data_IF_187433057422
#
_entry.id   IF_187433057422
#
_cell.length_a   1.000
_cell.length_b   1.000
_cell.length_c   1.000
_cell.angle_alpha   90.00
_cell.angle_beta   90.00
_cell.angle_gamma   90.00
#
_symmetry.space_group_name_H-M   'P 1'
#
loop_
_entity.id
_entity.type
_entity.pdbx_description
1 polymer ?
#
# COMPACT_ATOMS: atom_id res chain seq x y z
N UNK A 1 -32.96 -15.92 67.21
CA UNK A 1 -31.97 -16.00 66.33
C UNK A 1 -31.41 -16.60 65.53
N UNK A 2 -32.05 -15.42 64.41
CA UNK A 2 -31.97 -15.97 62.71
C UNK A 2 -30.87 -15.40 61.67
N UNK A 3 -30.56 -16.40 61.45
CA UNK A 3 -28.90 -16.64 61.33
C UNK A 3 -29.37 -16.25 59.04
N UNK A 4 -29.16 -15.07 58.83
CA UNK A 4 -29.27 -14.74 57.14
C UNK A 4 -27.84 -15.19 57.00
N UNK A 5 -28.30 -16.31 55.42
CA UNK A 5 -27.05 -16.63 54.88
C UNK A 5 -26.96 -15.94 53.24
N UNK A 6 -26.16 -15.25 53.05
CA UNK A 6 -25.88 -14.38 51.56
C UNK A 6 -25.43 -14.90 51.23
N UNK A 7 -25.82 -15.83 49.96
CA UNK A 7 -25.35 -16.40 48.56
C UNK A 7 -24.72 -15.39 47.72
N UNK A 8 -23.36 -15.68 47.88
CA UNK A 8 -22.47 -14.64 46.17
C UNK A 8 -22.51 -15.08 45.20
N UNK A 9 -23.49 -14.59 44.75
CA UNK A 9 -23.61 -14.49 43.01
C UNK A 9 -22.06 -14.59 42.55
N UNK A 10 -21.23 -15.25 42.02
CA UNK A 10 -19.66 -15.42 41.34
C UNK A 10 -20.24 -15.36 40.10
N UNK A 11 -19.89 -14.11 39.12
CA UNK A 11 -19.88 -13.70 37.72
C UNK A 11 -18.82 -14.11 37.03
N UNK A 12 -18.82 -15.17 36.58
CA UNK A 12 -17.94 -16.10 36.05
C UNK A 12 -17.57 -14.71 34.87
N UNK A 13 -16.62 -14.09 34.99
CA UNK A 13 -16.59 -13.26 33.67
C UNK A 13 -15.32 -14.41 32.77
N UNK A 14 -16.09 -14.91 31.64
CA UNK A 14 -15.63 -15.62 30.76
C UNK A 14 -13.83 -14.43 30.05
N UNK A 15 -13.12 -15.39 30.06
CA UNK A 15 -11.74 -14.50 29.72
C UNK A 15 -11.99 -14.91 28.10
N UNK A 16 -12.54 -14.10 27.60
CA UNK A 16 -12.26 -13.80 26.37
C UNK A 16 -10.85 -14.10 25.62
N UNK A 17 -10.29 -14.94 25.17
CA UNK A 17 -9.32 -14.75 24.60
C UNK A 17 -8.92 -13.42 23.64
N UNK A 18 -7.80 -12.65 24.65
CA UNK A 18 -8.08 -11.00 23.36
C UNK A 18 -7.37 -11.82 21.64
N UNK A 19 -8.46 -11.86 20.99
CA UNK A 19 -7.94 -11.33 19.16
C UNK A 19 -6.65 -10.93 19.50
N UNK A 20 -5.99 -11.61 18.38
CA UNK A 20 -4.45 -10.75 18.22
C UNK A 20 -4.44 -9.53 18.09
N UNK A 21 -4.26 -8.58 18.35
CA UNK A 21 -4.28 -6.79 17.95
C UNK A 21 -2.79 -7.03 17.19
N UNK A 22 -2.27 -6.43 16.82
CA UNK A 22 -1.12 -6.40 15.80
C UNK A 22 -0.06 -5.83 16.83
N UNK A 23 0.66 -6.15 17.18
CA UNK A 23 1.84 -5.76 18.34
C UNK A 23 2.47 -4.58 18.27
N UNK A 24 2.62 -3.95 19.74
CA UNK A 24 3.32 -3.05 19.54
C UNK A 24 4.76 -2.83 19.25
N UNK A 25 5.57 -1.55 18.21
CA UNK A 25 6.73 -2.07 18.37
C UNK A 25 7.71 -0.74 18.65
N UNK A 26 7.52 -0.80 20.21
CA UNK A 26 8.85 0.05 20.68
C UNK A 26 9.02 0.83 19.87
N UNK A 27 9.33 2.49 19.57
CA UNK A 27 10.38 2.91 18.73
C UNK A 27 9.71 2.88 17.25
N UNK A 28 8.91 2.59 16.96
CA UNK A 28 8.45 2.14 15.50
C UNK A 28 7.12 3.28 15.53
N UNK A 29 6.67 3.93 14.15
CA UNK A 29 5.52 4.49 14.29
C UNK A 29 4.69 3.32 13.38
N UNK A 30 3.25 3.08 13.88
CA UNK A 30 2.57 2.18 13.16
C UNK A 30 2.05 3.23 11.48
N UNK A 31 2.09 2.84 10.59
CA UNK A 31 1.10 3.25 9.35
C UNK A 31 0.38 2.49 9.04
N UNK A 32 0.54 1.31 8.90
CA UNK A 32 -1.17 0.76 8.43
C UNK A 32 -1.09 -0.96 9.27
N UNK A 33 -2.07 -1.31 9.11
CA UNK A 33 -2.14 -2.93 10.10
C UNK A 33 -3.73 -3.26 9.61
N UNK A 34 -3.62 -4.94 9.27
CA UNK A 34 -4.85 -5.51 9.69
C UNK A 34 -4.46 -6.89 10.45
N UNK A 35 -5.37 -6.80 11.35
CA UNK A 35 -5.42 -7.95 12.25
C UNK A 35 -6.46 -8.83 12.01
N UNK A 36 -6.79 -9.10 11.12
CA UNK A 36 -8.16 -9.85 10.99
C UNK A 36 -9.12 -9.82 11.63
N UNK A 37 -10.03 -8.94 12.49
CA UNK A 37 -10.69 -9.45 13.10
C UNK A 37 -11.91 -9.05 12.16
N UNK A 38 -12.71 -10.52 12.39
CA UNK A 38 -14.32 -10.61 11.51
C UNK A 38 -14.93 -12.11 12.25
N UNK A 39 -16.10 -11.50 11.35
CA UNK A 39 -16.68 -13.11 11.56
C UNK A 39 -16.21 -13.86 10.73
N UNK A 40 -16.54 -15.14 10.91
CA UNK A 40 -15.95 -16.59 10.42
C UNK A 40 -17.11 -16.49 9.32
N UNK A 41 -16.25 -16.99 7.88
CA UNK A 41 -16.13 -16.76 6.60
C UNK A 41 -16.75 -15.72 6.20
N UNK A 42 -16.41 -14.39 6.66
CA UNK A 42 -16.61 -13.54 5.86
C UNK A 42 -15.10 -12.85 5.51
N UNK A 43 -15.42 -12.18 4.28
CA UNK A 43 -14.15 -11.91 3.46
C UNK A 43 -13.33 -10.60 3.79
N UNK A 44 -11.71 -10.53 3.86
CA UNK A 44 -10.93 -9.55 4.48
C UNK A 44 -11.86 -8.37 3.87
N UNK A 45 -11.81 -7.24 4.56
CA UNK A 45 -12.14 -5.83 4.60
C UNK A 45 -11.30 -5.32 2.90
N UNK A 46 -12.42 -4.78 1.98
CA UNK A 46 -11.77 -3.91 0.74
C UNK A 46 -11.48 -2.83 1.00
N UNK A 47 -11.84 -2.26 2.18
CA UNK A 47 -10.67 -1.12 1.99
C UNK A 47 -9.58 -1.17 2.12
N UNK A 48 -9.27 -2.31 3.25
CA UNK A 48 -7.76 -3.05 3.23
C UNK A 48 -6.93 -3.85 2.02
N UNK A 49 -7.99 -4.79 1.30
CA UNK A 49 -7.68 -5.39 0.52
C UNK A 49 -8.47 -5.22 -1.01
N UNK A 50 -7.72 -6.00 -1.71
CA UNK A 50 -8.15 -6.03 -3.16
C UNK A 50 -8.65 -7.43 -3.22
N UNK A 51 -9.40 -7.82 -4.07
CA UNK A 51 -9.34 -9.59 -4.25
C UNK A 51 -8.63 -10.23 -5.40
N UNK A 52 -7.73 -10.47 -5.85
CA UNK A 52 -7.49 -11.36 -6.94
C UNK A 52 -8.37 -12.44 -7.30
N UNK A 53 -8.52 -12.18 -8.79
CA UNK A 53 -9.44 -13.82 -9.32
C UNK A 53 -9.18 -14.16 -10.22
N UNK A 54 -8.58 -15.43 -11.04
CA UNK A 54 -8.72 -15.95 -12.21
C UNK A 54 -7.15 -16.46 -12.15
N UNK A 55 -6.66 -16.50 -13.18
CA UNK A 55 -5.05 -17.09 -13.45
C UNK A 55 -4.53 -15.93 -13.98
N UNK A 56 -4.86 -15.07 -14.39
CA UNK A 56 -3.59 -13.32 -14.66
C UNK A 56 -4.72 -12.28 -14.31
N UNK A 57 -4.23 -11.26 -14.32
CA UNK A 57 -4.71 -9.83 -13.94
C UNK A 57 -5.09 -9.63 -15.61
N UNK A 58 -6.00 -8.60 -15.73
CA UNK A 58 -6.82 -8.48 -17.13
C UNK A 58 -5.24 -7.54 -18.01
N UNK A 59 -5.17 -8.55 -19.00
CA UNK A 59 -3.58 -8.14 -19.49
C UNK A 59 -2.69 -8.31 -19.10
N UNK A 60 -2.53 -9.14 -18.29
CA UNK A 60 -0.88 -9.73 -17.32
C UNK A 60 -0.46 -10.94 -18.10
N UNK A 61 0.38 -11.51 -17.29
CA UNK A 61 1.08 -12.60 -17.94
C UNK A 61 0.06 -13.56 -17.37
N UNK A 62 0.19 -14.74 -18.31
CA UNK A 62 -0.80 -15.76 -18.34
C UNK A 62 -0.31 -16.41 -16.54
N UNK A 63 -1.10 -17.23 -15.74
CA UNK A 63 -0.27 -18.20 -14.88
C UNK A 63 0.22 -17.38 -14.06
N UNK A 64 -0.12 -16.21 -13.60
CA UNK A 64 0.42 -15.44 -13.00
C UNK A 64 1.98 -15.01 -13.28
N UNK A 65 2.34 -15.58 -14.58
CA UNK A 65 3.57 -14.90 -15.05
C UNK A 65 5.02 -16.19 -14.24
N UNK A 66 4.44 -17.19 -13.44
CA UNK A 66 5.12 -18.10 -12.80
C UNK A 66 4.34 -19.64 -13.17
N UNK A 67 3.77 -19.61 -13.84
CA UNK A 67 2.97 -21.14 -14.34
C UNK A 67 2.05 -21.88 -13.41
N UNK A 68 2.05 -20.88 -12.02
CA UNK A 68 0.95 -21.58 -11.36
C UNK A 68 -0.40 -22.05 -11.89
N UNK A 69 -1.39 -22.93 -11.56
CA UNK A 69 -2.12 -23.80 -11.61
C UNK A 69 -3.79 -23.37 -11.17
N UNK A 70 -3.44 -22.93 -10.39
CA UNK A 70 -5.06 -22.64 -9.25
C UNK A 70 -5.65 -21.34 -10.44
N UNK A 71 -7.26 -21.52 -9.62
CA UNK A 71 -7.88 -20.36 -10.20
C UNK A 71 -7.77 -19.57 -8.58
N UNK A 72 -7.54 -18.52 -8.62
CA UNK A 72 -7.86 -17.54 -7.54
C UNK A 72 -9.24 -17.22 -7.63
N UNK A 73 -10.06 -16.86 -6.33
CA UNK A 73 -11.32 -16.96 -6.31
C UNK A 73 -11.57 -16.05 -4.71
N UNK A 74 -13.16 -15.55 -5.14
CA UNK A 74 -13.32 -14.71 -3.74
C UNK A 74 -14.14 -15.52 -3.00
N UNK A 75 -14.50 -16.71 -3.42
CA UNK A 75 -15.39 -17.68 -2.61
C UNK A 75 -14.67 -18.15 -1.46
N UNK A 76 -15.46 -17.58 0.17
CA UNK A 76 -15.12 -17.85 1.45
C UNK A 76 -14.51 -19.48 1.79
N UNK A 77 -14.65 -20.35 1.13
CA UNK A 77 -13.95 -21.51 1.51
C UNK A 77 -12.25 -21.36 0.32
N UNK A 78 -12.21 -20.47 -0.11
CA UNK A 78 -10.68 -20.53 -0.64
C UNK A 78 -9.98 -19.24 0.42
N UNK A 79 -10.83 -18.43 0.25
CA UNK A 79 -10.62 -16.88 1.03
C UNK A 79 -11.43 -16.19 2.47
N UNK A 80 -11.08 -16.33 3.43
CA UNK A 80 -11.99 -15.90 4.80
C UNK A 80 -11.20 -15.74 5.72
N UNK A 81 -12.11 -15.01 6.27
CA UNK A 81 -11.83 -14.66 7.85
C UNK A 81 -12.46 -16.00 8.39
N UNK A 82 -11.67 -16.50 9.63
CA UNK A 82 -11.33 -17.84 10.27
C UNK A 82 -12.39 -17.29 12.08
N UNK A 83 -12.93 -16.30 12.24
CA UNK A 83 -13.27 -15.89 13.08
C UNK A 83 -13.25 -15.91 14.28
N UNK A 84 -11.29 -16.11 14.26
CA UNK A 84 -10.79 -16.09 15.39
C UNK A 84 -9.58 -15.10 15.14
N UNK A 85 -9.90 -14.07 14.33
CA UNK A 85 -8.34 -13.23 14.21
C UNK A 85 -7.36 -13.76 13.21
N UNK A 86 -7.78 -14.60 12.35
CA UNK A 86 -6.63 -14.64 10.90
C UNK A 86 -7.64 -14.80 9.50
N UNK A 87 -6.61 -14.12 8.72
CA UNK A 87 -7.26 -14.64 7.52
C UNK A 87 -6.80 -15.97 7.31
N UNK A 88 -7.65 -16.69 6.27
CA UNK A 88 -7.64 -18.01 6.09
C UNK A 88 -7.80 -18.12 4.66
N UNK A 89 -6.74 -19.08 3.81
CA UNK A 89 -5.85 -19.25 2.23
C UNK A 89 -5.78 -20.55 2.23
N UNK A 90 -7.38 -21.05 1.90
CA UNK A 90 -7.32 -22.52 1.43
C UNK A 90 -7.06 -22.80 -0.17
N UNK A 91 -6.36 -23.52 -0.38
CA UNK A 91 -6.45 -24.07 -1.58
C UNK A 91 -6.99 -25.46 -1.91
N UNK A 92 -8.26 -25.64 -2.63
CA UNK A 92 -9.08 -26.60 -2.80
C UNK A 92 -8.75 -27.11 -4.45
N UNK A 93 -9.13 -28.39 -4.49
CA UNK A 93 -8.86 -29.24 -5.51
C UNK A 93 -10.34 -30.55 -5.75
N UNK A 94 -11.24 -29.58 -6.91
CA UNK A 94 -12.68 -30.31 -7.56
C UNK A 94 -12.53 -31.79 -7.71
N UNK A 95 -13.47 -32.66 -8.09
CA UNK A 95 -13.59 -33.73 -8.39
C UNK A 95 -13.01 -34.20 -10.11
N UNK A 96 -12.80 -32.92 -10.98
CA UNK A 96 -12.36 -33.00 -12.14
C UNK A 96 -10.60 -32.50 -12.03
N UNK A 97 -9.97 -32.19 -10.57
CA UNK A 97 -8.39 -32.03 -10.39
C UNK A 97 -8.09 -30.62 -10.73
N UNK A 98 -8.80 -29.81 -10.72
CA UNK A 98 -8.88 -28.06 -10.96
C UNK A 98 -8.39 -28.00 -9.65
N UNK A 99 -7.77 -26.97 -9.26
CA UNK A 99 -7.52 -26.29 -8.01
C UNK A 99 -7.85 -24.61 -8.26
N UNK A 100 -8.35 -24.43 -6.81
CA UNK A 100 -8.64 -22.84 -6.61
C UNK A 100 -8.01 -22.71 -5.26
N UNK A 101 -7.79 -21.10 -5.04
CA UNK A 101 -6.90 -20.68 -4.22
C UNK A 101 -7.55 -19.42 -3.74
N UNK A 102 -6.79 -18.45 -2.98
CA UNK A 102 -6.82 -17.06 -2.58
C UNK A 102 -5.82 -15.92 -2.86
N UNK A 103 -5.87 -15.14 -3.44
CA UNK A 103 -5.07 -14.21 -3.47
C UNK A 103 -5.43 -12.67 -3.08
N UNK A 104 -4.82 -12.15 -2.24
CA UNK A 104 -5.19 -10.54 -2.10
C UNK A 104 -4.09 -9.88 -1.93
N UNK A 105 -4.35 -8.54 -2.35
CA UNK A 105 -3.19 -7.51 -2.13
C UNK A 105 -4.03 -5.79 -1.48
N UNK A 106 -2.99 -5.52 -0.97
CA UNK A 106 -3.51 -4.28 -0.09
C UNK A 106 -4.06 -2.62 -1.18
N UNK A 107 -5.08 -2.39 -0.87
CA UNK A 107 -5.75 -0.86 -1.29
C UNK A 107 -4.62 -0.03 -1.83
N UNK A 108 -3.96 -0.05 -0.38
CA UNK A 108 -2.90 1.18 -0.84
C UNK A 108 -1.91 0.49 -1.30
N UNK A 109 -0.80 1.11 -2.37
CA UNK A 109 0.42 1.02 -3.03
C UNK A 109 1.68 1.89 -2.18
N UNK A 110 1.88 2.98 -1.18
CA UNK A 110 2.71 3.71 -1.10
C UNK A 110 3.66 2.90 -0.01
N UNK A 111 3.76 1.76 0.45
CA UNK A 111 4.44 1.23 1.17
C UNK A 111 6.01 1.92 1.03
N UNK A 112 7.16 2.67 1.56
CA UNK A 112 8.44 2.96 1.28
C UNK A 112 8.88 3.19 2.46
N UNK A 113 10.55 3.44 2.29
CA UNK A 113 11.06 3.78 3.69
C UNK A 113 11.07 5.25 3.98
N UNK A 114 10.74 5.80 5.05
CA UNK A 114 11.42 7.13 4.49
C UNK A 114 12.50 7.88 4.59
N UNK A 115 13.19 8.74 3.96
CA UNK A 115 14.68 9.35 3.92
C UNK A 115 14.88 9.00 5.02
N UNK A 116 16.56 8.78 5.27
CA UNK A 116 16.82 8.56 6.75
C UNK A 116 16.25 8.03 7.63
N UNK A 117 15.66 7.01 7.10
CA UNK A 117 14.33 6.08 8.13
C UNK A 117 14.36 4.85 7.65
N UNK A 118 13.72 3.86 7.99
CA UNK A 118 13.65 2.23 7.79
C UNK A 118 12.14 1.72 7.98
N UNK A 119 11.57 0.88 7.04
CA UNK A 119 10.38 0.63 6.77
C UNK A 119 10.11 -0.72 7.31
N UNK A 120 9.54 -1.24 8.11
CA UNK A 120 9.47 -2.53 8.28
C UNK A 120 7.86 -3.07 7.67
N UNK A 121 7.85 -4.17 6.90
CA UNK A 121 6.54 -4.85 6.72
C UNK A 121 6.83 -6.65 7.37
N UNK A 122 5.87 -6.27 8.22
CA UNK A 122 5.47 -7.62 8.80
C UNK A 122 3.79 -8.31 9.13
N UNK A 123 4.29 -9.28 9.10
CA UNK A 123 3.00 -10.67 9.27
C UNK A 123 3.73 -11.73 9.95
N UNK A 124 2.76 -12.43 11.03
CA UNK A 124 2.78 -13.81 11.84
C UNK A 124 1.78 -14.64 10.70
N UNK A 125 2.47 -15.56 10.74
CA UNK A 125 1.61 -16.46 9.36
C UNK A 125 2.29 -17.89 10.22
N UNK A 126 0.97 -18.82 10.05
CA UNK A 126 1.18 -20.49 10.10
C UNK A 126 1.26 -20.98 8.43
N UNK A 127 2.15 -20.92 7.87
CA UNK A 127 2.32 -21.67 6.73
C UNK A 127 1.48 -23.38 6.55
N UNK A 128 0.69 -23.60 5.55
CA UNK A 128 0.14 -24.88 5.28
C UNK A 128 0.80 -26.06 6.03
N UNK A 129 -0.01 -26.33 7.04
CA UNK A 129 0.25 -27.59 8.03
C UNK A 129 0.37 -28.78 7.08
N UNK A 130 1.57 -28.85 5.72
CA UNK A 130 1.35 -30.71 5.11
C UNK A 130 3.00 -30.28 4.72
N UNK A 131 3.09 -31.75 4.99
CA UNK A 131 4.52 -31.72 4.32
C UNK A 131 4.76 -32.85 3.51
N UNK A 132 6.02 -33.31 3.22
CA UNK A 132 6.47 -34.42 1.88
C UNK A 132 5.46 -34.60 0.52
N UNK A 133 4.82 -35.75 -0.35
CA UNK A 133 4.26 -35.79 -0.94
C UNK A 133 2.79 -35.22 -1.11
N UNK A 134 2.31 -35.40 0.03
CA UNK A 134 1.17 -34.52 -0.10
C UNK A 134 1.36 -32.84 0.17
N UNK A 135 1.95 -32.33 0.37
CA UNK A 135 2.65 -30.92 0.17
C UNK A 135 3.29 -30.20 -1.06
N UNK A 136 3.66 -31.84 -1.97
CA UNK A 136 4.46 -31.04 -3.38
C UNK A 136 3.10 -30.04 -4.05
N UNK A 137 3.80 -29.25 -4.73
CA UNK A 137 2.61 -27.67 -5.37
C UNK A 137 2.91 -26.97 -4.45
N UNK A 138 2.53 -26.68 -3.01
CA UNK A 138 2.33 -25.71 -2.53
C UNK A 138 2.88 -24.72 -2.36
N UNK A 139 2.52 -23.57 -2.71
CA UNK A 139 3.89 -22.65 -2.73
C UNK A 139 2.99 -21.03 -2.07
N UNK A 140 2.65 -21.16 -0.30
CA UNK A 140 2.49 -20.00 0.48
C UNK A 140 3.23 -18.68 -0.09
N UNK A 141 2.93 -17.77 -0.35
CA UNK A 141 3.46 -16.45 -0.23
C UNK A 141 3.06 -15.10 0.20
N UNK A 142 4.12 -14.04 1.32
CA UNK A 142 3.99 -13.06 1.75
C UNK A 142 5.01 -12.16 1.39
N UNK A 143 4.51 -11.12 0.63
CA UNK A 143 5.60 -10.31 -0.41
C UNK A 143 4.54 -8.99 -0.88
N UNK A 144 5.72 -8.28 -1.11
CA UNK A 144 5.58 -6.90 -1.32
C UNK A 144 6.06 -6.69 -3.12
N UNK A 145 5.43 -5.86 -4.01
CA UNK A 145 5.36 -5.65 -5.51
C UNK A 145 5.12 -4.23 -5.86
N UNK A 146 6.58 -3.64 -6.22
CA UNK A 146 6.70 -1.76 -6.61
C UNK A 146 5.31 -1.71 -7.25
N UNK A 147 4.88 -0.45 -6.60
CA UNK A 147 3.50 0.05 -7.41
C UNK A 147 2.85 0.29 -8.64
N UNK A 148 4.30 0.42 -9.70
CA UNK A 148 4.15 0.89 -10.86
C UNK A 148 3.58 -0.59 -11.60
N UNK A 149 3.55 -1.49 -11.01
CA UNK A 149 2.67 -2.85 -11.24
C UNK A 149 1.51 -2.56 -11.94
N UNK A 150 1.09 -1.59 -10.81
CA UNK A 150 -0.50 -2.30 -11.21
C UNK A 150 -0.72 -1.07 -12.33
N UNK A 151 -1.44 -1.49 -13.47
CA UNK A 151 -1.70 -0.84 -14.88
C UNK A 151 -0.58 -1.03 -15.70
N UNK A 152 0.84 -1.57 -15.65
CA UNK A 152 1.56 -2.07 -16.84
C UNK A 152 2.55 -2.97 -16.31
N UNK A 153 1.95 -4.46 -16.34
CA UNK A 153 1.98 -6.12 -15.64
C UNK A 153 3.25 -6.70 -16.07
N UNK A 154 3.61 -5.59 -17.29
CA UNK A 154 4.96 -6.22 -17.91
C UNK A 154 6.50 -5.48 -17.56
N UNK A 155 6.54 -4.74 -16.50
CA UNK A 155 7.55 -3.93 -16.18
C UNK A 155 8.77 -4.62 -14.81
N UNK A 156 7.97 -5.95 -14.32
CA UNK A 156 8.63 -6.76 -13.82
C UNK A 156 9.96 -7.15 -14.41
N UNK A 157 11.22 -7.58 -13.33
CA UNK A 157 11.08 -6.90 -12.19
C UNK A 157 12.05 -5.64 -12.25
N UNK A 158 11.94 -4.94 -13.01
CA UNK A 158 12.56 -3.66 -12.73
C UNK A 158 12.15 -2.62 -11.74
N UNK A 159 10.71 -2.77 -11.39
CA UNK A 159 10.00 -1.88 -10.47
C UNK A 159 10.37 -2.63 -9.12
N UNK A 160 10.48 -3.84 -8.88
CA UNK A 160 11.29 -4.34 -7.46
C UNK A 160 10.30 -5.45 -7.13
N UNK A 161 10.47 -6.35 -6.39
CA UNK A 161 9.90 -7.46 -5.21
C UNK A 161 10.49 -7.96 -4.38
N UNK A 162 10.06 -7.62 -3.22
CA UNK A 162 10.45 -8.08 -1.67
C UNK A 162 9.56 -9.33 -1.21
N UNK A 163 9.90 -10.69 -1.38
CA UNK A 163 9.54 -11.46 -0.57
C UNK A 163 9.81 -11.62 0.53
N UNK A 164 8.80 -11.46 1.21
CA UNK A 164 9.13 -11.22 2.45
C UNK A 164 9.42 -13.09 3.48
N UNK A 165 8.03 -13.59 2.58
CA UNK A 165 7.97 -15.00 2.76
C UNK A 165 7.76 -16.30 1.89
N UNK A 166 7.98 -16.89 1.76
CA UNK A 166 7.87 -17.73 0.33
C UNK A 166 8.28 -18.86 1.50
N UNK A 167 7.21 -20.10 0.51
CA UNK A 167 7.55 -21.42 1.17
C UNK A 167 6.90 -22.73 -0.29
N UNK A 168 7.41 -23.56 -0.67
CA UNK A 168 7.32 -24.63 -1.41
C UNK A 168 7.59 -25.78 -0.72
N UNK A 169 6.31 -26.69 -1.50
CA UNK A 169 6.63 -28.19 -1.31
C UNK A 169 6.33 -28.63 0.40
N UNK A 170 6.07 -27.90 1.26
CA UNK A 170 6.27 -28.44 2.85
C UNK A 170 7.40 -28.24 3.37
N UNK A 171 8.42 -27.75 2.70
CA UNK A 171 10.16 -28.26 3.52
C UNK A 171 10.06 -27.20 4.69
N UNK A 172 10.66 -27.85 5.62
CA UNK A 172 10.87 -26.61 6.80
C UNK A 172 11.91 -25.48 6.55
N UNK A 173 12.01 -24.68 5.82
CA UNK A 173 12.50 -23.33 5.25
C UNK A 173 11.48 -22.09 5.04
N UNK A 174 12.16 -21.15 5.11
CA UNK A 174 11.45 -19.62 4.53
C UNK A 174 12.80 -18.95 3.81
N UNK A 175 12.01 -18.55 2.54
CA UNK A 175 12.58 -18.49 1.54
C UNK A 175 12.07 -16.38 1.47
N UNK A 176 13.65 -15.30 1.54
CA UNK A 176 13.11 -14.13 1.73
C UNK A 176 14.38 -14.17 -0.13
N UNK A 177 13.61 -12.81 -0.76
CA UNK A 177 14.01 -12.84 -2.04
C UNK A 177 14.01 -11.18 -2.34
N UNK A 178 14.54 -10.65 -3.21
CA UNK A 178 14.57 -9.77 -3.92
C UNK A 178 15.02 -10.18 -5.35
N UNK A 179 13.56 -8.96 -5.72
CA UNK A 179 13.51 -9.50 -7.78
C UNK A 179 13.87 -7.97 -8.01
N UNK A 180 14.89 -8.08 -9.51
CA UNK A 180 15.28 -6.38 -9.48
C UNK A 180 15.85 -6.87 -10.88
N UNK A 181 15.59 -5.76 -11.67
CA UNK A 181 16.32 -5.45 -12.72
C UNK A 181 15.75 -5.98 -14.11
N UNK A 182 16.41 -6.94 -15.19
CA UNK A 182 15.76 -7.28 -15.84
C UNK A 182 15.64 -9.05 -16.00
N UNK A 183 14.77 -9.39 -16.56
CA UNK A 183 14.76 -10.77 -16.91
C UNK A 183 15.11 -11.20 -18.39
N UNK A 184 15.30 -12.17 -18.96
CA UNK A 184 16.59 -13.08 -17.76
C UNK A 184 17.57 -12.59 -17.10
N UNK A 185 18.21 -13.09 -15.85
CA UNK A 185 19.58 -12.93 -15.65
C UNK A 185 19.42 -11.45 -14.92
N UNK A 186 19.81 -10.39 -15.16
CA UNK A 186 20.64 -9.39 -14.95
C UNK A 186 21.20 -9.17 -13.10
N UNK A 187 20.63 -8.24 -12.76
CA UNK A 187 21.97 -7.54 -11.92
C UNK A 187 21.29 -8.54 -10.19
N UNK A 188 20.06 -8.75 -10.79
CA UNK A 188 19.32 -9.84 -9.17
C UNK A 188 19.32 -11.18 -9.72
N UNK A 189 19.78 -11.90 -11.32
CA UNK A 189 19.60 -12.89 -11.11
C UNK A 189 18.34 -13.60 -11.34
N UNK A 190 17.67 -13.24 -12.38
CA UNK A 190 16.61 -13.42 -12.63
C UNK A 190 16.40 -14.74 -13.40
N UNK A 191 15.00 -15.30 -12.87
CA UNK A 191 13.95 -15.63 -12.36
C UNK A 191 14.33 -15.88 -10.96
N UNK A 192 15.57 -16.17 -10.77
CA UNK A 192 15.64 -17.12 -9.28
C UNK A 192 15.71 -15.87 -8.06
N UNK A 193 16.23 -13.99 -8.44
CA UNK A 193 16.23 -13.05 -7.39
C UNK A 193 17.57 -13.47 -6.68
N UNK A 194 18.20 -12.09 -5.76
CA UNK A 194 18.83 -12.41 -4.73
C UNK A 194 18.08 -12.82 -3.57
N UNK A 195 18.33 -14.90 -3.41
CA UNK A 195 17.76 -15.37 -1.99
C UNK A 195 18.62 -15.93 -0.99
N UNK A 196 18.29 -16.01 -0.06
CA UNK A 196 18.61 -16.93 1.04
C UNK A 196 17.36 -17.63 1.84
N UNK A 197 17.61 -18.59 2.55
CA UNK A 197 16.47 -19.38 3.19
C UNK A 197 17.22 -19.79 4.46
N UNK A 198 16.37 -20.59 5.50
CA UNK A 198 16.59 -20.97 6.83
C UNK A 198 15.34 -21.78 7.23
N UNK A 199 15.37 -22.64 8.12
CA UNK A 199 14.16 -23.55 8.72
C UNK A 199 14.08 -22.43 9.84
N UNK A 200 12.17 -22.40 10.00
CA UNK A 200 11.98 -21.55 11.07
C UNK A 200 12.63 -21.67 12.11
N UNK A 201 13.08 -20.88 13.54
CA UNK A 201 13.48 -21.31 14.71
C UNK A 201 12.39 -22.07 15.36
N UNK A 202 13.03 -23.23 16.58
CA UNK A 202 11.91 -23.96 17.00
C UNK A 202 11.01 -24.49 16.42
N UNK A 203 9.92 -24.09 16.23
CA UNK A 203 8.95 -25.25 15.51
C UNK A 203 9.23 -25.27 13.83
N UNK A 204 8.57 -25.81 13.38
CA UNK A 204 8.68 -26.23 11.76
C UNK A 204 7.85 -25.12 11.21
N UNK A 205 8.02 -24.32 10.15
CA UNK A 205 7.35 -23.15 9.88
C UNK A 205 5.85 -23.57 9.67
N UNK A 206 5.13 -24.95 9.24
CA UNK A 206 4.26 -25.24 8.77
C UNK A 206 3.52 -25.73 10.35
N UNK A 207 4.06 -25.81 11.62
CA UNK A 207 3.86 -26.88 12.31
C UNK A 207 3.06 -25.14 13.22
N UNK A 208 3.76 -23.60 13.23
CA UNK A 208 2.94 -23.36 14.45
C UNK A 208 3.38 -21.70 13.24
N UNK A 209 2.65 -20.70 14.19
CA UNK A 209 2.92 -19.63 13.36
C UNK A 209 4.28 -19.25 14.14
N UNK A 210 4.39 -18.15 12.99
CA UNK A 210 6.01 -17.66 13.14
C UNK A 210 5.83 -16.21 12.73
N UNK A 211 6.51 -15.27 12.55
CA UNK A 211 6.46 -13.53 12.55
C UNK A 211 8.07 -13.64 11.64
N UNK A 212 7.44 -12.85 9.98
CA UNK A 212 8.47 -12.72 9.23
C UNK A 212 8.03 -11.54 8.79
N UNK A 213 9.53 -10.98 9.26
CA UNK A 213 9.86 -9.42 8.78
C UNK A 213 10.68 -9.34 7.68
N UNK A 214 10.71 -8.22 6.97
CA UNK A 214 11.07 -7.63 6.11
C UNK A 214 11.34 -5.84 6.36
N UNK A 215 12.84 -5.28 6.59
CA UNK A 215 13.14 -4.11 6.70
C UNK A 215 14.06 -3.53 5.49
N UNK A 216 13.63 -2.13 5.20
CA UNK A 216 14.45 -1.33 4.49
C UNK A 216 15.23 -0.19 5.06
N UNK A 217 16.22 -0.31 4.99
CA UNK A 217 16.99 0.77 5.94
C UNK A 217 17.64 1.62 5.06
N UNK A 218 16.71 2.83 5.18
CA UNK A 218 17.80 4.16 4.75
C UNK A 218 18.51 5.18 5.74
N UNK A 219 18.41 4.72 7.04
CA UNK A 219 19.04 5.36 7.85
C UNK A 219 20.35 5.11 7.57
N UNK A 220 21.10 4.29 6.99
CA UNK A 220 22.27 3.63 7.00
C UNK A 220 23.07 4.14 5.50
N UNK A 221 24.33 4.44 5.36
CA UNK A 221 25.01 4.40 4.12
C UNK A 221 26.23 3.29 3.93
N UNK A 222 26.07 3.01 2.74
CA UNK A 222 24.65 2.77 1.93
C UNK A 222 23.48 1.64 2.33
N UNK A 223 22.52 1.77 2.04
CA UNK A 223 20.99 1.44 2.02
C UNK A 223 21.26 -0.09 2.35
N UNK A 224 19.96 -0.31 3.22
CA UNK A 224 20.47 -2.26 3.20
C UNK A 224 18.38 -2.45 3.55
N UNK A 225 18.60 -3.91 2.91
CA UNK A 225 17.36 -4.42 2.65
C UNK A 225 17.79 -5.76 3.88
N UNK A 226 16.74 -6.08 4.51
CA UNK A 226 17.09 -6.82 5.58
C UNK A 226 15.28 -8.47 5.60
N UNK A 227 15.70 -9.14 6.14
CA UNK A 227 14.38 -10.48 6.13
C UNK A 227 14.92 -11.13 7.75
N UNK A 228 13.76 -11.60 7.98
CA UNK A 228 14.28 -12.01 9.71
C UNK A 228 12.87 -13.40 9.37
N UNK A 229 13.12 -14.33 10.16
CA UNK A 229 11.94 -14.67 11.05
C UNK A 229 12.45 -14.80 12.42
N UNK A 230 11.25 -14.67 13.03
CA UNK A 230 11.30 -14.73 14.46
C UNK A 230 11.78 -13.52 15.42
N UNK A 231 12.21 -12.13 14.41
CA UNK A 231 13.37 -11.53 14.72
C UNK A 231 14.80 -11.88 14.95
N UNK A 232 15.22 -12.89 14.07
CA UNK A 232 16.27 -13.31 13.43
C UNK A 232 16.49 -13.50 12.21
N UNK A 233 17.72 -12.40 11.74
CA UNK A 233 17.94 -12.22 10.77
C UNK A 233 18.61 -13.18 9.99
N UNK A 234 18.09 -13.33 8.62
CA UNK A 234 18.77 -14.43 7.83
C UNK A 234 18.96 -13.96 6.37
N UNK A 235 18.40 -12.98 6.08
CA UNK A 235 19.34 -12.52 4.57
C UNK A 235 19.02 -10.95 4.82
N UNK A 236 20.02 -10.67 3.53
CA UNK A 236 20.35 -8.89 3.59
C UNK A 236 20.51 -8.75 2.22
N UNK A 237 20.15 -7.73 1.52
CA UNK A 237 21.29 -6.85 0.21
C UNK A 237 21.41 -5.63 0.77
N UNK A 238 22.70 -5.44 0.28
CA UNK A 238 23.10 -3.60 0.65
C UNK A 238 23.04 -3.20 -0.89
N UNK A 239 22.77 -1.67 -1.00
CA UNK A 239 23.01 -1.55 -2.31
C UNK A 239 23.96 -0.76 -3.35
N UNK A 240 24.90 -1.60 -2.28
CA UNK A 240 26.29 -1.10 -2.93
C UNK A 240 26.51 -2.82 -3.64
N UNK A 241 25.77 -3.54 -3.61
CA UNK A 241 25.84 -4.88 -4.58
C UNK A 241 24.94 -4.97 -6.16
N UNK A 242 24.13 -3.66 -6.36
CA UNK A 242 23.24 -3.44 -7.17
C UNK A 242 23.95 -2.36 -7.81
N UNK A 243 24.08 -1.62 -9.15
CA UNK A 243 24.32 -0.95 -9.74
C UNK A 243 23.30 0.19 -9.66
N UNK A 244 23.29 1.80 -9.51
CA UNK A 244 22.80 2.78 -8.95
C UNK A 244 21.23 2.78 -9.81
N UNK A 245 21.35 2.61 -11.17
CA UNK A 245 19.71 2.25 -12.30
C UNK A 245 18.91 1.28 -11.36
N UNK A 246 19.46 0.28 -11.90
CA UNK A 246 18.75 -0.58 -10.85
C UNK A 246 18.25 -0.49 -9.82
N UNK A 247 18.94 0.20 -8.77
CA UNK A 247 18.18 0.19 -7.05
C UNK A 247 17.59 1.38 -7.32
N UNK A 248 18.05 2.22 -8.09
CA UNK A 248 16.71 3.69 -8.31
C UNK A 248 15.23 3.65 -8.67
N UNK A 249 15.27 2.19 -9.82
CA UNK A 249 14.05 1.66 -10.37
C UNK A 249 12.99 1.33 -9.56
N UNK A 250 13.95 0.75 -8.14
CA UNK A 250 13.26 -0.10 -7.50
C UNK A 250 12.33 0.83 -6.43
N UNK A 251 13.20 1.74 -6.28
CA UNK A 251 13.38 2.82 -4.77
C UNK A 251 12.60 4.04 -5.15
N UNK A 252 12.93 4.70 -5.95
CA UNK A 252 12.07 5.74 -6.95
C UNK A 252 10.85 6.03 -7.04
N UNK A 253 10.14 4.99 -6.89
CA UNK A 253 9.00 5.12 -7.44
C UNK A 253 7.79 5.74 -6.17
N UNK A 254 6.78 5.36 -5.98
CA UNK A 254 5.68 5.70 -5.80
C UNK A 254 5.89 4.48 -3.73
N UNK A 255 6.01 3.61 -3.99
CA UNK A 255 5.95 2.74 -2.88
C UNK A 255 5.60 1.22 -3.35
N UNK A 256 5.26 0.61 -2.36
CA UNK A 256 4.99 -0.79 -2.35
C UNK A 256 3.49 -1.22 -2.21
N UNK A 257 2.82 -2.09 -2.46
CA UNK A 257 1.76 -2.79 -2.17
C UNK A 257 1.98 -4.66 -1.68
N UNK A 258 1.41 -4.77 -0.21
CA UNK A 258 2.39 -6.14 -0.03
C UNK A 258 1.06 -7.05 -0.75
N UNK A 259 0.67 -8.47 -0.70
CA UNK A 259 0.32 -9.29 -1.12
C UNK A 259 0.76 -10.67 -0.23
N UNK A 260 -0.45 -11.62 -0.30
CA UNK A 260 -0.91 -12.73 0.39
C UNK A 260 -1.73 -13.63 -0.44
N UNK A 261 -0.68 -14.88 -1.17
CA UNK A 261 -1.44 -15.95 -2.12
C UNK A 261 -1.08 -17.07 -1.42
N UNK A 262 -1.65 -18.06 -1.74
CA UNK A 262 -1.25 -19.61 -1.76
C UNK A 262 -1.99 -20.21 -3.42
N UNK A 263 -0.82 -20.63 -3.82
CA UNK A 263 0.02 -20.63 -4.97
C UNK A 263 -0.35 -22.60 -5.54
N UNK A 264 -0.40 -23.00 -6.39
CA UNK A 264 -0.35 -24.40 -7.03
C UNK A 264 0.25 -24.37 -7.43
N UNK A 265 1.11 -25.16 -7.42
CA UNK A 265 2.08 -25.59 -8.90
C UNK A 265 3.28 -24.50 -9.00
N UNK A 266 3.82 -24.16 -10.63
CA UNK A 266 4.47 -23.35 -10.79
C UNK A 266 5.94 -23.81 -11.17
N UNK A 267 6.84 -22.77 -11.42
CA UNK A 267 8.20 -22.63 -11.68
C UNK A 267 9.32 -23.34 -10.36
N UNK A 268 8.55 -22.84 -9.14
CA UNK A 268 9.35 -22.36 -7.87
C UNK A 268 9.30 -24.16 -7.25
N UNK A 269 7.82 -24.13 -7.24
CA UNK A 269 7.95 -25.47 -6.63
C UNK A 269 8.45 -26.79 -7.43
N UNK A 270 8.27 -26.51 -8.52
CA UNK A 270 8.59 -27.88 -9.42
C UNK A 270 9.97 -27.57 -9.72
N UNK A 271 10.90 -26.44 -9.36
CA UNK A 271 12.30 -26.98 -9.56
C UNK A 271 13.01 -27.43 -8.25
N UNK A 272 12.43 -27.49 -7.43
CA UNK A 272 12.43 -28.85 -6.07
C UNK A 272 11.64 -29.98 -5.76
N UNK A 273 10.69 -29.96 -6.30
CA UNK A 273 9.67 -30.99 -6.29
C UNK A 273 9.43 -31.95 -7.72
N UNK A 274 9.83 -31.45 -8.73
CA UNK A 274 9.58 -31.77 -10.45
C UNK A 274 8.02 -31.48 -10.46
N UNK A 275 7.76 -32.36 -11.13
CA UNK A 275 6.40 -31.64 -12.25
C UNK A 275 5.33 -32.06 -10.68
N UNK A 276 4.63 -30.70 -10.35
CA UNK A 276 3.65 -30.44 -8.99
C UNK A 276 2.67 -29.57 -9.46
N UNK A 277 1.47 -29.98 -8.92
CA UNK A 277 1.20 -30.79 -7.97
C UNK A 277 0.87 -32.31 -8.62
N UNK A 278 1.14 -33.43 -7.75
CA UNK A 278 1.21 -34.44 -7.89
C UNK A 278 -0.50 -35.03 -7.36
N UNK A 279 -0.64 -36.63 -7.44
CA UNK A 279 -1.77 -37.29 -7.40
C UNK A 279 -1.91 -36.99 -5.78
N UNK A 280 -0.64 -37.30 -4.87
CA UNK A 280 -0.71 -37.62 -3.44
C UNK A 280 -0.73 -35.81 -3.25
N UNK A 281 -0.51 -34.88 -3.57
CA UNK A 281 -0.83 -33.73 -3.27
C UNK A 281 -2.55 -33.53 -2.22
N UNK A 282 -2.25 -33.33 -1.09
CA UNK A 282 -3.71 -33.05 -0.55
C UNK A 282 -4.31 -31.51 -0.70
N UNK A 283 -5.65 -31.48 -0.81
CA UNK A 283 -5.72 -29.88 -1.09
C UNK A 283 -6.50 -29.66 0.44
N UNK A 284 -6.64 -28.43 0.76
CA UNK A 284 -7.84 -28.27 2.03
C UNK A 284 -6.61 -27.67 3.12
N UNK A 285 -5.51 -27.68 3.12
CA UNK A 285 -4.41 -27.12 4.12
C UNK A 285 -4.41 -25.72 4.28
N UNK A 286 -4.65 -24.93 4.84
CA UNK A 286 -4.90 -23.54 4.71
C UNK A 286 -3.54 -22.68 5.44
N UNK A 287 -3.15 -21.81 4.56
CA UNK A 287 -2.17 -20.69 5.29
C UNK A 287 -3.02 -19.64 6.33
N UNK A 288 -2.39 -19.17 7.54
CA UNK A 288 -3.37 -18.94 8.75
C UNK A 288 -2.29 -17.58 8.28
N UNK A 289 -2.81 -16.79 8.47
CA UNK A 289 -2.23 -15.18 8.81
C UNK A 289 -2.74 -14.44 10.01
N UNK A 290 -2.03 -14.25 11.25
CA UNK A 290 -2.92 -13.33 12.24
C UNK A 290 -2.78 -11.92 12.00
N UNK A 291 -2.21 -11.40 11.51
CA UNK A 291 -1.96 -9.67 11.14
C UNK A 291 -1.00 -9.86 10.39
N UNK A 292 -1.30 -8.33 9.74
CA UNK A 292 -0.27 -7.75 8.74
C UNK A 292 -0.30 -6.23 9.35
N UNK A 293 1.08 -5.87 9.86
CA UNK A 293 1.70 -4.38 10.06
C UNK A 293 2.72 -4.06 8.98
N UNK A 294 2.87 -2.21 8.47
CA UNK A 294 3.72 -2.00 8.39
C UNK A 294 3.85 -0.45 9.18
N UNK A 295 5.40 -0.54 9.88
CA UNK A 295 5.98 0.53 10.85
C UNK A 295 7.04 1.10 9.97
N UNK A 296 7.06 2.56 10.12
CA UNK A 296 8.10 3.01 10.01
C UNK A 296 9.11 4.01 11.07
N UNK A 297 10.45 3.79 11.37
CA UNK A 297 11.12 4.42 12.60
C UNK A 297 12.01 5.30 11.73
N UNK A 298 12.65 6.52 12.29
CA UNK A 298 13.44 7.37 11.92
C UNK A 298 13.10 8.07 10.56
N UNK A 299 13.70 8.74 9.99
CA UNK A 299 13.05 10.09 9.47
C UNK A 299 13.07 11.82 9.95
N UNK A 300 13.60 11.32 10.72
CA UNK A 300 14.01 13.28 11.09
C UNK A 300 15.02 13.86 10.60
N UNK A 301 14.68 14.49 9.71
CA UNK A 301 15.74 15.95 9.65
C UNK A 301 16.62 15.73 8.72
N UNK A 302 16.37 14.80 7.60
CA UNK A 302 17.20 15.03 5.97
C UNK A 302 16.15 14.80 5.20
N UNK A 303 15.72 15.99 4.52
CA UNK A 303 14.71 15.77 2.93
C UNK A 303 15.80 15.51 2.09
N UNK A 304 15.85 14.11 1.48
CA UNK A 304 15.92 13.64 0.52
C UNK A 304 15.31 14.37 -0.60
N UNK A 305 16.00 15.40 -1.90
CA UNK A 305 15.23 16.35 -2.29
C UNK A 305 14.26 15.38 -3.64
N UNK A 306 14.39 14.11 -3.78
CA UNK A 306 14.08 13.02 -4.84
C UNK A 306 13.15 12.29 -4.00
N UNK A 307 12.73 12.36 -2.64
CA UNK A 307 11.85 11.55 -2.24
C UNK A 307 10.50 12.61 -2.03
N UNK A 308 8.95 11.83 -2.72
CA UNK A 308 8.06 12.31 -2.52
C UNK A 308 7.15 12.00 -0.95
N UNK A 309 7.09 13.14 -0.07
CA UNK A 309 6.97 12.57 1.29
C UNK A 309 5.55 11.75 1.26
N UNK A 310 5.57 11.04 2.40
CA UNK A 310 4.33 10.29 2.19
C UNK A 310 3.21 11.11 2.67
N UNK A 311 1.96 10.88 1.97
CA UNK A 311 1.12 11.67 1.69
C UNK A 311 0.29 11.44 3.26
N UNK A 312 0.56 11.09 4.00
CA UNK A 312 -0.01 10.55 5.52
C UNK A 312 0.49 11.47 6.76
N UNK A 313 1.59 11.80 6.31
CA UNK A 313 2.49 12.65 7.69
C UNK A 313 2.59 14.27 7.02
N UNK A 314 2.17 15.10 7.00
CA UNK A 314 3.05 16.34 7.07
C UNK A 314 4.16 16.70 7.07
N UNK A 315 4.95 16.89 6.21
CA UNK A 315 6.12 17.16 6.44
C UNK A 315 6.36 18.27 7.68
N UNK A 316 7.53 17.54 8.88
CA UNK A 316 7.59 19.16 9.48
C UNK A 316 8.05 19.85 9.16
N UNK A 317 7.31 21.12 9.35
CA UNK A 317 7.46 22.58 8.53
C UNK A 317 6.33 23.23 7.67
N UNK A 318 5.48 21.97 7.23
CA UNK A 318 4.13 22.11 6.09
C UNK A 318 3.28 22.50 6.94
N UNK A 319 2.61 23.60 6.12
CA UNK A 319 1.15 24.27 6.53
C UNK A 319 0.00 23.60 6.08
N UNK A 320 -0.90 22.85 6.92
CA UNK A 320 -2.06 22.29 6.04
C UNK A 320 -2.95 23.26 5.73
N UNK A 321 -3.80 23.62 4.63
CA UNK A 321 -4.63 24.84 4.68
C UNK A 321 -6.41 23.85 3.79
N UNK A 322 -7.18 23.84 4.57
CA UNK A 322 -8.24 22.63 4.26
C UNK A 322 -8.96 23.66 3.56
N UNK A 323 -9.71 22.95 2.33
CA UNK A 323 -11.02 23.78 1.33
C UNK A 323 -12.07 23.87 2.44
N UNK A 324 -12.21 25.13 2.29
CA UNK A 324 -13.57 25.44 3.38
C UNK A 324 -14.98 26.24 2.68
N UNK A 325 -15.91 25.72 3.33
CA UNK A 325 -17.23 26.25 3.02
C UNK A 325 -16.87 28.00 2.73
N UNK A 326 -17.41 28.63 1.69
CA UNK A 326 -17.37 30.33 1.56
C UNK A 326 -16.10 30.31 0.80
N UNK A 327 -15.39 29.65 0.19
CA UNK A 327 -14.00 29.64 -0.15
C UNK A 327 -12.85 30.04 0.09
N UNK A 328 -13.05 29.61 1.54
CA UNK A 328 -12.22 29.74 2.46
C UNK A 328 -10.57 28.85 2.82
N UNK A 329 -9.65 29.33 3.03
CA UNK A 329 -8.76 28.07 3.25
C UNK A 329 -8.04 28.04 4.49
N UNK A 330 -7.80 27.05 5.07
CA UNK A 330 -7.54 27.35 6.69
C UNK A 330 -7.90 25.52 7.86
N UNK A 331 -7.89 25.89 8.41
CA UNK A 331 -8.14 25.33 9.62
C UNK A 331 -9.25 24.11 9.30
N UNK A 332 -9.79 22.53 9.04
CA UNK A 332 -10.31 21.96 8.81
C UNK A 332 -12.02 22.45 10.11
N UNK A 333 -13.20 22.14 9.22
CA UNK A 333 -14.04 22.80 9.54
C UNK A 333 -14.72 21.65 10.12
N UNK A 334 -15.88 21.34 11.09
CA UNK A 334 -16.42 20.45 12.22
C UNK A 334 -17.10 19.23 10.97
N UNK A 335 -17.48 19.97 10.13
CA UNK A 335 -18.33 18.45 8.97
C UNK A 335 -17.78 18.91 7.90
N UNK A 336 -17.79 17.75 6.60
CA UNK A 336 -17.66 18.00 5.43
C UNK A 336 -18.89 18.34 4.68
N UNK A 337 -18.39 19.14 3.72
CA UNK A 337 -19.30 19.59 2.12
C UNK A 337 -18.76 19.10 1.12
N UNK A 338 -19.92 19.68 -0.10
CA UNK A 338 -19.02 19.90 -1.24
C UNK A 338 -19.39 20.93 -2.34
N UNK A 339 -18.38 21.07 -2.87
CA UNK A 339 -18.39 22.24 -3.97
C UNK A 339 -18.78 21.70 -5.22
N UNK A 340 -19.67 22.04 -6.31
CA UNK A 340 -19.82 21.84 -7.46
C UNK A 340 -18.67 22.57 -8.39
N UNK A 341 -18.16 21.35 -9.35
CA UNK A 341 -16.98 21.71 -10.12
C UNK A 341 -18.41 21.91 -11.57
N UNK A 342 -18.24 23.13 -12.11
CA UNK A 342 -19.42 23.06 -13.33
C UNK A 342 -18.43 22.47 -14.38
N UNK A 343 -19.55 22.03 -15.73
CA UNK A 343 -18.33 20.97 -16.38
C UNK A 343 -17.81 22.16 -17.70
N UNK A 344 -16.81 21.31 -18.25
CA UNK A 344 -15.51 21.86 -18.75
C UNK A 344 -16.40 23.09 -20.35
N UNK A 345 -17.34 21.59 -20.64
CA UNK A 345 -18.02 22.22 -22.07
C UNK A 345 -17.14 21.92 -22.97
N UNK A 346 -16.37 20.73 -23.15
CA UNK A 346 -15.50 20.12 -24.10
C UNK A 346 -14.11 19.90 -23.49
N UNK A 347 -12.68 20.31 -23.91
CA UNK A 347 -11.61 19.64 -23.64
C UNK A 347 -10.72 20.73 -23.56
N UNK A 348 -10.31 21.14 -22.20
CA UNK A 348 -9.26 22.27 -22.39
C UNK A 348 -8.22 21.84 -21.56
N UNK A 349 -7.31 21.06 -21.51
CA UNK A 349 -5.86 21.04 -20.66
C UNK A 349 -4.82 21.74 -20.74
N UNK A 350 -5.14 23.17 -20.86
CA UNK A 350 -4.16 23.73 -21.24
C UNK A 350 -3.68 24.99 -20.01
N UNK A 351 -4.28 24.57 -18.64
CA UNK A 351 -4.03 25.46 -17.32
C UNK A 351 -4.56 26.29 -17.46
N UNK A 352 -5.44 26.82 -18.01
CA UNK A 352 -6.92 28.04 -17.87
C UNK A 352 -7.36 27.51 -17.08
N UNK A 353 -7.93 28.33 -15.88
CA UNK A 353 -9.23 27.97 -15.31
C UNK A 353 -10.61 28.36 -16.02
N UNK A 354 -11.39 27.69 -15.90
CA UNK A 354 -12.97 27.63 -16.75
C UNK A 354 -13.79 27.50 -15.35
N UNK A 355 -14.07 28.33 -14.89
CA UNK A 355 -15.26 28.62 -14.13
C UNK A 355 -14.93 27.55 -12.66
N UNK A 356 -13.47 27.92 -12.23
CA UNK A 356 -12.83 27.40 -10.67
C UNK A 356 -13.90 27.68 -10.07
N UNK A 357 -13.96 26.99 -8.98
CA UNK A 357 -14.00 26.57 -7.48
C UNK A 357 -13.18 27.08 -6.39
N UNK A 358 -12.73 28.83 -6.12
CA UNK A 358 -11.41 29.22 -5.90
C UNK A 358 -11.52 28.83 -3.93
N UNK A 359 -10.25 28.79 -4.05
CA UNK A 359 -10.18 28.82 -2.31
C UNK A 359 -9.17 29.85 -1.96
N UNK A 360 -8.75 30.25 -0.73
CA UNK A 360 -7.74 31.56 -0.79
C UNK A 360 -7.39 31.89 0.72
N UNK A 361 -6.29 31.75 1.38
CA UNK A 361 -5.88 32.08 2.60
C UNK A 361 -4.74 33.29 2.54
N UNK A 362 -5.18 34.02 3.23
CA UNK A 362 -4.23 35.66 3.65
C UNK A 362 -3.72 36.02 4.50
N UNK A 363 -2.65 36.97 5.27
CA UNK A 363 -1.77 37.08 6.15
C UNK A 363 -1.41 36.01 6.68
N UNK A 364 -0.75 35.13 5.42
CA UNK A 364 0.25 33.91 6.18
C UNK A 364 1.36 34.70 5.97
N UNK A 365 2.66 34.19 7.32
CA UNK A 365 3.76 34.31 7.43
C UNK A 365 4.16 32.97 7.76
N UNK A 366 5.27 32.74 7.02
CA UNK A 366 5.75 30.76 7.12
C UNK A 366 7.41 30.87 6.53
N UNK A 367 8.28 30.18 6.64
CA UNK A 367 9.40 30.33 5.51
C UNK A 367 9.05 29.22 4.95
N UNK A 368 9.89 29.49 3.99
CA UNK A 368 10.04 28.09 3.04
C UNK A 368 10.93 26.85 3.08
N UNK A 369 10.20 25.83 2.80
CA UNK A 369 10.79 24.79 4.15
C UNK A 369 11.39 23.57 2.83
N UNK A 370 11.56 24.36 1.37
CA UNK A 370 12.45 23.80 -0.10
C UNK A 370 11.84 22.28 -0.62
N UNK A 371 10.25 22.17 0.14
CA UNK A 371 9.32 21.34 -0.44
C UNK A 371 8.96 21.21 -1.67
N UNK A 372 7.61 20.93 -2.14
CA UNK A 372 6.41 21.14 -3.54
C UNK A 372 5.41 21.01 -2.25
N UNK A 373 4.36 21.85 -2.88
CA UNK A 373 2.93 21.44 -2.72
C UNK A 373 2.31 20.44 -3.05
N UNK A 374 1.60 19.84 -1.78
CA UNK A 374 0.80 18.45 -1.82
C UNK A 374 -0.38 18.93 -1.60
N UNK A 375 -1.29 17.63 -2.20
CA UNK A 375 -2.68 17.39 -2.14
C UNK A 375 -3.49 16.57 -1.79
N UNK A 376 -4.03 16.21 -0.83
CA UNK A 376 -5.59 15.25 -0.26
C UNK A 376 -6.60 15.88 -0.62
N UNK A 377 -7.09 15.85 -2.09
CA UNK A 377 -8.70 16.29 -3.16
C UNK A 377 -9.06 15.38 -3.23
N UNK A 378 -10.40 15.09 -2.53
CA UNK A 378 -11.65 14.08 -3.26
C UNK A 378 -12.69 15.05 -4.05
N UNK A 379 -12.64 13.99 -5.19
CA UNK A 379 -13.41 14.25 -6.15
C UNK A 379 -14.55 13.58 -6.69
N UNK A 380 -15.40 13.59 -6.99
CA UNK A 380 -16.51 12.56 -7.51
C UNK A 380 -16.69 13.34 -8.53
N UNK A 381 -15.98 12.83 -9.88
CA UNK A 381 -16.32 12.79 -11.04
C UNK A 381 -17.80 12.18 -11.58
N UNK A 382 -18.80 11.68 -10.86
CA UNK A 382 -20.01 10.92 -11.11
C UNK A 382 -19.57 9.66 -12.04
N UNK A 383 -20.62 9.21 -12.50
CA UNK A 383 -20.23 8.00 -13.68
C UNK A 383 -20.22 8.60 -15.11
N UNK A 384 -19.09 9.62 -15.47
CA UNK A 384 -18.46 10.63 -16.59
C UNK A 384 -17.07 10.61 -16.62
N UNK A 385 -16.41 9.24 -16.62
CA UNK A 385 -15.37 9.05 -16.82
C UNK A 385 -14.23 10.15 -18.06
N UNK A 386 -14.81 10.99 -18.42
CA UNK A 386 -14.65 11.87 -19.12
C UNK A 386 -14.34 13.49 -18.60
N UNK A 387 -14.56 13.33 -17.32
CA UNK A 387 -14.32 14.88 -16.90
C UNK A 387 -12.94 14.72 -15.85
N UNK A 388 -12.06 14.96 -16.55
CA UNK A 388 -10.55 15.57 -16.06
C UNK A 388 -10.52 16.95 -15.15
N UNK A 389 -10.12 16.69 -13.93
CA UNK A 389 -9.86 18.02 -13.20
C UNK A 389 -8.28 19.02 -13.76
N UNK A 390 -8.06 20.09 -13.79
CA UNK A 390 -6.95 20.55 -13.14
C UNK A 390 -6.98 21.47 -11.99
N UNK A 391 -6.02 21.79 -11.33
CA UNK A 391 -6.04 22.27 -10.00
C UNK A 391 -4.43 23.70 -10.10
N UNK A 392 -5.19 24.39 -9.75
CA UNK A 392 -3.55 25.86 -9.73
C UNK A 392 -3.47 26.55 -8.62
N UNK A 393 -1.92 26.01 -7.97
CA UNK A 393 -2.06 26.93 -6.31
C UNK A 393 -0.89 28.30 -7.37
N UNK A 394 -1.47 28.93 -6.33
CA UNK A 394 -0.81 30.40 -6.58
C UNK A 394 -0.68 31.29 -5.37
N UNK A 395 1.17 31.40 -5.02
CA UNK A 395 1.71 31.85 -3.81
C UNK A 395 2.03 33.42 -4.45
N UNK A 396 1.35 34.30 -3.44
CA UNK A 396 1.65 35.73 -3.53
C UNK A 396 2.61 36.11 -1.81
N UNK A 397 3.71 36.17 -2.18
CA UNK A 397 4.82 35.72 -1.35
C UNK A 397 4.87 37.00 -0.36
N UNK A 398 3.97 38.23 -0.43
CA UNK A 398 4.76 39.96 0.05
C UNK A 398 2.52 39.92 0.59
N UNK A 399 1.80 39.59 -0.39
CA UNK A 399 0.87 40.30 0.09
C UNK A 399 0.47 41.49 -0.85
N UNK A 400 0.74 41.54 -1.50
CA UNK A 400 1.06 43.11 -3.07
C UNK A 400 0.03 42.43 -4.03
N UNK A 401 -0.66 41.41 -4.26
CA UNK A 401 -1.15 41.01 -4.85
C UNK A 401 -0.74 40.55 -6.30
N UNK A 402 0.30 40.30 -6.32
CA UNK A 402 1.08 39.98 -7.00
C UNK A 402 1.09 38.22 -6.92
N UNK A 403 1.04 37.33 -8.15
CA UNK A 403 1.34 35.91 -7.88
C UNK A 403 2.45 36.12 -8.37
N UNK A 404 3.88 35.50 -7.36
CA UNK A 404 4.90 35.24 -7.30
C UNK A 404 5.35 33.86 -7.82
N UNK A 405 5.04 32.72 -7.51
CA UNK A 405 4.90 31.14 -8.05
C UNK A 405 3.48 30.83 -8.20
N UNK A 406 3.31 29.95 -9.65
CA UNK A 406 2.03 29.55 -9.73
C UNK A 406 2.58 28.02 -9.82
N UNK A 407 1.53 26.95 -9.53
CA UNK A 407 1.79 25.55 -10.09
C UNK A 407 0.58 25.00 -10.57
N UNK A 408 0.42 24.11 -11.65
CA UNK A 408 -0.80 23.71 -12.01
C UNK A 408 -0.76 22.40 -12.60
N UNK A 409 -1.71 21.60 -12.05
CA UNK A 409 -1.58 19.80 -12.37
C UNK A 409 -2.70 19.18 -12.77
N UNK A 410 -2.80 18.50 -13.55
CA UNK A 410 -3.80 17.66 -13.89
C UNK A 410 -4.04 16.44 -13.20
N UNK A 411 -5.40 16.30 -12.96
CA UNK A 411 -6.04 14.80 -12.44
C UNK A 411 -6.89 14.56 -13.61
N UNK A 412 -6.49 13.37 -13.71
CA UNK A 412 -7.78 12.20 -14.24
C UNK A 412 -8.44 11.45 -13.66
N UNK A 413 -9.84 11.05 -13.74
CA UNK A 413 -10.90 10.30 -13.15
C UNK A 413 -9.95 8.59 -13.67
N UNK A 414 -10.13 7.86 -12.73
CA UNK A 414 -9.45 6.38 -13.07
C UNK A 414 -10.91 5.67 -12.94
N UNK A 415 -11.74 5.73 -12.67
CA UNK A 415 -12.93 4.93 -12.08
C UNK A 415 -14.41 5.45 -12.52
N UNK A 416 -15.42 4.98 -13.84
CA UNK A 416 -16.40 5.71 -13.77
C UNK A 416 -17.55 5.20 -12.36
N UNK A 417 -16.85 5.14 -11.39
CA UNK A 417 -18.17 4.60 -10.09
C UNK A 417 -18.38 5.94 -9.62
N UNK A 418 -19.39 6.22 -9.33
CA UNK A 418 -20.03 7.18 -7.92
C UNK A 418 -18.75 7.39 -7.20
N UNK A 419 -18.65 8.07 -6.49
CA UNK A 419 -17.99 8.47 -5.72
C UNK A 419 -16.58 9.47 -5.25
N UNK A 420 -15.87 9.79 -4.39
CA UNK A 420 -15.14 10.30 -4.33
C UNK A 420 -14.01 9.28 -4.25
N UNK A 421 -13.36 10.37 -5.23
CA UNK A 421 -11.34 9.51 -5.64
C UNK A 421 -10.52 10.43 -5.18
N UNK A 422 -9.33 9.56 -4.31
CA UNK A 422 -8.39 10.79 -3.86
C UNK A 422 -7.09 11.45 -4.55
N UNK A 423 -7.28 12.64 -5.28
CA UNK A 423 -6.14 13.17 -5.88
C UNK A 423 -5.39 13.93 -4.80
N UNK A 424 -3.53 13.08 -5.50
CA UNK A 424 -2.75 13.58 -4.65
C UNK A 424 -1.84 14.19 -5.57
N UNK A 425 -0.71 14.56 -5.34
CA UNK A 425 0.90 15.32 -6.34
C UNK A 425 1.06 14.17 -6.73
N UNK A 426 0.98 13.37 -7.10
CA UNK A 426 1.45 11.87 -7.85
C UNK A 426 0.56 12.17 -9.42
N UNK A 427 -0.81 12.75 -9.14
CA UNK A 427 -1.11 12.36 -10.59
C UNK A 427 -0.99 13.91 -11.89
N UNK A 428 -0.03 14.48 -11.69
CA UNK A 428 0.87 15.29 -12.61
C UNK A 428 0.97 16.52 -12.12
N UNK A 429 2.15 17.17 -12.13
CA UNK A 429 2.82 18.91 -12.50
C UNK A 429 2.54 18.96 -14.00
N UNK A 430 2.06 20.10 -14.54
CA UNK A 430 1.30 20.04 -15.68
C UNK A 430 2.83 21.13 -16.35
N UNK A 431 2.71 22.03 -14.98
CA UNK A 431 3.50 23.48 -14.98
C UNK A 431 3.75 24.15 -14.09
N UNK A 432 5.02 24.89 -13.87
CA UNK A 432 5.21 25.49 -12.91
C UNK A 432 6.15 27.48 -13.65
N UNK A 433 5.35 28.05 -12.43
CA UNK A 433 5.91 29.32 -13.07
C UNK A 433 6.26 29.80 -12.07
N UNK A 434 7.48 31.27 -11.69
CA UNK A 434 7.75 31.87 -10.67
C UNK A 434 8.79 31.05 -9.71
N UNK A 435 9.02 32.17 -8.87
CA UNK A 435 10.36 31.73 -8.22
C UNK A 435 9.48 31.19 -6.46
N UNK A 436 10.78 30.71 -5.75
CA UNK A 436 10.46 30.00 -4.72
C UNK A 436 10.99 31.21 -3.56
N UNK A 437 10.63 31.42 -2.18
CA UNK A 437 10.73 32.00 -1.26
C UNK A 437 9.61 32.04 -0.13
N UNK A 438 10.07 32.97 0.94
CA UNK A 438 9.24 33.15 2.19
C UNK A 438 8.01 33.76 2.08
N UNK A 439 6.89 33.70 2.50
CA UNK A 439 5.41 33.96 2.82
C UNK A 439 5.91 35.27 4.04
N UNK A 440 5.51 36.30 3.48
CA UNK A 440 5.24 37.51 4.63
C UNK A 440 4.00 38.17 4.61
N UNK A 441 3.02 37.84 5.27
CA UNK A 441 2.08 38.43 5.30
C UNK A 441 1.16 38.03 3.63
N UNK A 442 1.71 36.85 2.91
CA UNK A 442 1.12 36.37 1.61
C UNK A 442 -0.27 35.57 1.95
N UNK A 443 -0.29 35.37 0.52
CA UNK A 443 -1.48 34.77 0.41
C UNK A 443 -1.67 33.82 -0.65
N UNK A 444 -2.21 32.45 -0.10
CA UNK A 444 -2.31 31.28 -0.87
C UNK A 444 -3.79 31.39 -1.48
N UNK A 445 -3.66 30.84 -3.03
CA UNK A 445 -4.96 30.81 -3.80
C UNK A 445 -5.11 29.29 -4.13
N UNK A 446 -6.13 28.51 -4.71
CA UNK A 446 -6.37 27.15 -5.40
C UNK A 446 -7.68 27.45 -6.34
N UNK A 447 -7.81 27.22 -6.89
CA UNK A 447 -8.66 27.21 -7.93
C UNK A 447 -8.56 25.59 -8.38
N UNK A 448 -9.63 25.08 -8.46
CA UNK A 448 -9.96 23.56 -8.30
C UNK A 448 -11.30 23.70 -10.13
N UNK A 449 -11.00 23.24 -11.00
CA UNK A 449 -11.94 23.72 -12.41
C UNK A 449 -12.13 21.92 -13.48
N UNK A 450 -12.88 21.52 -13.67
CA UNK A 450 -12.92 20.38 -14.73
C UNK A 450 -12.65 21.03 -15.92
N UNK A 451 -11.74 20.33 -16.56
CA UNK A 451 -10.76 21.02 -17.96
C UNK A 451 -11.21 19.98 -19.21
N UNK A 452 -12.15 18.65 -18.93
CA UNK A 452 -12.72 17.98 -19.72
C UNK A 452 -13.75 17.79 -19.31
N UNK A 453 -15.02 17.72 -20.44
CA UNK A 453 -15.96 16.60 -20.39
C UNK A 453 -17.37 17.84 -20.61
N UNK A 454 -18.15 17.28 -20.27
CA UNK A 454 -19.62 18.06 -20.70
C UNK A 454 -20.65 17.78 -18.87
N UNK A 455 -20.25 17.45 -18.27
CA UNK A 455 -20.68 16.81 -16.74
C UNK A 455 -20.17 17.74 -16.01
N UNK A 456 -20.85 18.00 -14.72
CA UNK A 456 -20.48 18.48 -13.19
C UNK A 456 -19.71 17.27 -12.31
N UNK A 457 -18.50 17.89 -11.87
CA UNK A 457 -18.12 16.97 -10.95
C UNK A 457 -18.49 17.50 -9.37
N UNK A 458 -17.96 17.48 -8.50
CA UNK A 458 -17.86 17.63 -7.01
C UNK A 458 -16.77 17.51 -6.05
N UNK A 459 -16.20 18.76 -5.67
CA UNK A 459 -15.05 18.31 -4.87
C UNK A 459 -15.02 18.30 -2.94
N UNK A 460 -14.83 17.76 -2.44
CA UNK A 460 -15.16 17.68 -1.24
C UNK A 460 -14.09 18.55 -0.32
N UNK A 461 -15.10 18.99 0.70
CA UNK A 461 -14.55 20.45 1.54
C UNK A 461 -14.68 20.33 2.87
N UNK A 462 -14.45 21.37 3.19
CA UNK A 462 -15.10 21.47 5.18
C UNK A 462 -13.90 20.85 6.06
N UNK A 463 -14.12 19.29 5.65
CA UNK A 463 -12.85 18.61 6.87
C UNK A 463 -12.47 17.30 5.97
N UNK A 464 -12.63 17.54 4.41
CA UNK A 464 -12.18 16.64 3.43
C UNK A 464 -10.90 16.59 2.51
N UNK A 465 -10.97 17.34 2.13
CA UNK A 465 -9.42 18.00 1.19
C UNK A 465 -8.64 18.73 1.46
N UNK A 466 -7.51 18.51 1.62
CA UNK A 466 -6.51 19.27 2.23
C UNK A 466 -5.35 19.81 1.13
N UNK A 467 -4.99 21.01 0.98
CA UNK A 467 -3.62 21.45 0.03
C UNK A 467 -2.44 21.35 1.66
N UNK A 468 -1.04 21.05 1.11
CA UNK A 468 0.01 21.06 1.84
C UNK A 468 1.27 22.08 1.55
N UNK A 469 0.44 22.95 1.92
CA UNK A 469 1.99 24.19 1.51
C UNK A 469 3.01 23.92 2.20
N UNK A 470 4.24 24.17 1.03
CA UNK A 470 5.85 23.96 1.42
C UNK A 470 6.19 25.53 2.23
N UNK A 471 5.53 25.40 3.26
CA UNK A 471 5.76 26.56 4.36
C UNK A 471 5.69 26.15 5.65
N UNK A 472 6.50 26.74 6.69
CA UNK A 472 6.67 25.73 8.15
C UNK A 472 6.51 27.48 9.26
#
# INVERSE_FOLDING_TARGET
>A
MTALVLAGLATVLGSGSARGAVPPAPGWDLKWSDDFNGADRSLPSAANWQIDTGHAYPGGPANWGTGEIQNYTADPDNLSLDGNGNLRITPLRDGAGNWTSGRVETTRSDFKAPAGGTLRIESRIQMPNVTGNAALGYWPAFWALGSPYRGNYWNWPGIGEFDVMENVNGINSVWGVLHCGVNPGGPCNETSGIANNRACPGSSCQSAFHTYTFEWDRSVTPNVLRWYVDGQQFHSVSQNQLDAGTWANMTEHAGYFILLNLAIGGAFPNALGGSTPTAETVPGRPMLVDYVGVWTKGGGGGTDPTDPPDPTDPPSGSSDLTLRSGGGLGAAEASGSAATLASAGGANYDGTPHSPQTFTASGITRTYNGGSTRFDLFVDAGTTVANGQQVRVSYDRTGDGTWDRTETYNYFPTDPVPGYEHYTQSKGLMASTGSQGNLMNGKVKIEIWNAIGNGSSTVGIGNQSVVHIPFG
#
